data_IF_498750498306
#
_entry.id   IF_498750498306
#
_cell.length_a   1.000
_cell.length_b   1.000
_cell.length_c   1.000
_cell.angle_alpha   90.00
_cell.angle_beta   90.00
_cell.angle_gamma   90.00
#
_symmetry.space_group_name_H-M   'P 1'
#
loop_
_entity.id
_entity.type
_entity.pdbx_description
1 polymer ?
#
# COMPACT_ATOMS: atom_id res chain seq x y z
N UNK A 1 -11.81 0.03 7.12
CA UNK A 1 -13.55 0.64 6.84
C UNK A 1 -13.94 0.65 5.53
N UNK A 2 -15.07 1.35 5.40
CA UNK A 2 -15.66 1.29 4.24
C UNK A 2 -15.55 2.29 3.59
N UNK A 3 -16.31 2.87 2.32
CA UNK A 3 -16.30 4.39 2.61
C UNK A 3 -17.50 4.62 3.02
N UNK A 4 -18.35 4.30 3.15
CA UNK A 4 -19.72 4.98 4.11
C UNK A 4 -19.43 4.97 5.45
N UNK A 5 -18.63 3.84 6.15
CA UNK A 5 -18.44 4.21 7.53
C UNK A 5 -16.85 5.63 8.02
N UNK A 6 -16.51 5.61 6.88
CA UNK A 6 -14.90 6.96 6.91
C UNK A 6 -15.79 7.96 6.65
N UNK A 7 -16.94 7.94 5.74
CA UNK A 7 -17.57 9.50 5.84
C UNK A 7 -18.45 9.72 7.08
N UNK A 8 -18.59 8.63 7.75
CA UNK A 8 -19.19 9.04 8.86
C UNK A 8 -18.30 9.16 10.03
N UNK A 9 -17.67 8.58 10.09
CA UNK A 9 -15.97 9.15 10.78
C UNK A 9 -16.04 10.71 10.75
N UNK A 10 -16.04 11.18 9.62
CA UNK A 10 -15.23 12.47 9.01
C UNK A 10 -16.51 13.50 9.51
N UNK A 11 -17.63 13.18 9.17
CA UNK A 11 -18.73 13.85 9.77
C UNK A 11 -18.69 14.41 11.20
N UNK A 12 -18.84 13.16 11.68
CA UNK A 12 -18.58 13.27 12.84
C UNK A 12 -17.30 14.18 13.95
N UNK A 13 -16.29 14.13 13.19
CA UNK A 13 -15.29 15.14 13.45
C UNK A 13 -15.64 16.45 12.88
N UNK A 14 -16.25 16.49 12.20
CA UNK A 14 -16.64 18.30 11.87
C UNK A 14 -17.64 18.97 12.80
N UNK A 15 -18.32 17.91 13.37
CA UNK A 15 -19.65 18.64 14.04
C UNK A 15 -21.01 18.04 13.47
N UNK A 16 -21.02 17.27 12.58
CA UNK A 16 -21.90 17.71 11.15
C UNK A 16 -23.06 16.64 11.98
N UNK A 17 -24.55 17.06 11.23
CA UNK A 17 -25.36 16.66 11.32
C UNK A 17 -25.35 15.99 9.92
N UNK A 18 -25.95 14.63 8.89
CA UNK A 18 -26.45 14.45 8.49
C UNK A 18 -26.46 15.30 7.26
N UNK A 19 -27.34 16.23 7.43
CA UNK A 19 -28.32 17.38 6.39
C UNK A 19 -26.97 18.36 6.11
N UNK A 20 -26.47 18.61 7.08
CA UNK A 20 -25.36 19.36 7.06
C UNK A 20 -23.96 18.79 6.23
N UNK A 21 -23.75 17.63 6.00
CA UNK A 21 -23.04 17.05 5.35
C UNK A 21 -23.32 16.97 3.90
N UNK A 22 -24.53 16.81 3.77
CA UNK A 22 -24.73 16.31 1.95
C UNK A 22 -25.15 17.70 2.02
N UNK A 23 -25.69 18.87 1.93
CA UNK A 23 -26.41 20.00 1.61
C UNK A 23 -27.50 19.82 0.78
N UNK A 24 -26.98 19.95 -0.65
CA UNK A 24 -27.87 19.68 -1.85
C UNK A 24 -27.36 18.56 -2.48
N UNK A 25 -26.39 18.01 -2.52
CA UNK A 25 -25.31 16.98 -3.21
C UNK A 25 -26.65 15.41 -3.52
N UNK A 26 -27.06 14.93 -2.17
CA UNK A 26 -27.75 14.01 -1.92
C UNK A 26 -28.99 13.99 -0.94
N UNK A 27 -30.35 13.49 -0.94
CA UNK A 27 -30.83 13.37 -0.06
C UNK A 27 -30.54 13.00 1.39
N UNK A 28 -31.16 13.28 2.42
CA UNK A 28 -30.36 12.64 3.61
C UNK A 28 -31.22 11.25 3.47
N UNK A 29 -31.68 10.95 3.59
CA UNK A 29 -32.16 9.04 3.58
C UNK A 29 -30.97 8.72 2.81
N UNK A 30 -30.79 8.88 1.22
CA UNK A 30 -29.51 8.32 0.37
C UNK A 30 -28.14 8.12 1.00
N UNK A 31 -27.93 9.88 1.93
CA UNK A 31 -26.60 9.43 2.27
C UNK A 31 -26.53 8.58 3.71
N UNK A 32 -27.86 8.58 4.64
CA UNK A 32 -27.97 7.74 5.54
C UNK A 32 -27.64 6.32 5.50
N UNK A 33 -28.05 5.45 3.85
CA UNK A 33 -27.91 4.51 3.44
C UNK A 33 -26.57 4.00 2.89
N UNK A 34 -25.92 5.32 2.87
CA UNK A 34 -24.50 5.17 2.41
C UNK A 34 -23.16 5.23 3.62
N UNK A 35 -23.60 5.54 4.85
CA UNK A 35 -23.13 5.43 6.48
C UNK A 35 -23.45 4.11 6.63
N UNK A 36 -24.22 3.60 6.57
CA UNK A 36 -24.80 2.26 6.78
C UNK A 36 -24.17 1.28 5.86
N UNK A 37 -23.76 1.49 4.78
CA UNK A 37 -23.32 0.17 4.23
C UNK A 37 -24.53 -0.22 2.85
N UNK A 38 -25.74 0.00 3.24
CA UNK A 38 -26.83 0.16 2.53
C UNK A 38 -26.64 0.05 0.50
N UNK A 39 -26.34 1.26 0.78
CA UNK A 39 -26.03 2.29 -0.86
C UNK A 39 -24.39 2.29 -1.32
N UNK A 40 -24.21 2.28 -2.22
CA UNK A 40 -23.13 2.86 -2.60
C UNK A 40 -23.39 4.13 -3.18
N UNK A 41 -21.92 4.68 -2.87
CA UNK A 41 -22.03 6.48 -2.96
C UNK A 41 -21.10 6.47 -4.51
N UNK A 42 -21.69 7.11 -5.57
CA UNK A 42 -21.22 7.29 -7.05
C UNK A 42 -19.73 7.98 -6.68
N UNK A 43 -18.41 8.13 -7.73
CA UNK A 43 -17.48 8.99 -7.49
C UNK A 43 -17.11 10.58 -7.57
N UNK A 44 -18.21 11.05 -8.49
CA UNK A 44 -18.34 12.16 -9.23
C UNK A 44 -18.91 13.02 -7.53
N UNK A 45 -19.85 12.45 -6.50
CA UNK A 45 -20.63 12.75 -5.31
C UNK A 45 -19.57 12.62 -4.25
N UNK A 46 -18.61 11.26 -4.25
CA UNK A 46 -17.70 11.42 -3.04
C UNK A 46 -16.64 12.66 -3.23
N UNK A 47 -16.27 12.82 -4.72
CA UNK A 47 -14.98 13.14 -4.92
C UNK A 47 -15.69 14.99 -4.38
N UNK A 48 -16.94 15.13 -4.77
CA UNK A 48 -17.65 17.06 -4.69
C UNK A 48 -18.28 16.74 -2.85
N UNK A 49 -18.27 15.77 -2.31
CA UNK A 49 -18.39 15.71 -0.67
C UNK A 49 -17.06 15.71 0.02
N UNK A 50 -15.97 15.27 -0.50
CA UNK A 50 -14.74 15.44 0.36
C UNK A 50 -14.18 16.93 0.39
N UNK A 51 -14.29 17.66 -1.06
CA UNK A 51 -13.76 18.87 -1.48
C UNK A 51 -14.58 20.01 -0.63
N UNK A 52 -15.89 19.64 -0.44
CA UNK A 52 -17.49 20.69 0.01
C UNK A 52 -16.76 20.93 1.99
N UNK A 53 -15.94 19.46 2.52
CA UNK A 53 -15.81 19.94 3.39
C UNK A 53 -14.33 20.16 3.44
N UNK A 54 -13.26 20.06 2.87
CA UNK A 54 -12.01 20.56 3.00
C UNK A 54 -11.22 18.88 3.39
N UNK A 55 -11.52 17.66 3.13
CA UNK A 55 -11.11 16.64 3.09
C UNK A 55 -10.13 15.99 2.46
N UNK A 56 -9.20 16.25 3.15
CA UNK A 56 -7.57 15.70 2.18
C UNK A 56 -7.99 13.90 1.61
N UNK A 57 -8.45 14.21 -0.07
CA UNK A 57 -8.48 13.30 -0.42
C UNK A 57 -6.85 11.84 0.22
N UNK A 58 -6.11 11.76 -0.22
CA UNK A 58 -5.04 11.32 0.83
C UNK A 58 -5.39 10.88 1.75
N UNK A 59 -6.18 11.46 2.81
CA UNK A 59 -6.00 10.98 4.34
C UNK A 59 -7.17 10.08 4.11
N UNK A 60 -8.32 10.64 3.74
CA UNK A 60 -9.73 9.76 3.19
C UNK A 60 -9.37 8.42 2.52
N UNK A 61 -8.12 8.29 1.64
CA UNK A 61 -7.63 6.97 1.34
C UNK A 61 -7.31 6.39 2.26
N UNK A 62 -6.21 7.44 2.95
CA UNK A 62 -5.63 5.78 3.52
C UNK A 62 -6.32 5.08 4.89
N UNK A 63 -7.66 6.18 4.94
CA UNK A 63 -8.77 5.28 6.07
C UNK A 63 -9.49 3.97 5.33
N UNK A 64 -9.62 4.17 4.40
CA UNK A 64 -10.65 3.29 3.28
C UNK A 64 -9.40 2.19 2.95
N UNK A 65 -8.16 2.58 2.43
CA UNK A 65 -7.25 1.15 1.86
C UNK A 65 -7.63 0.28 2.20
N UNK A 66 -7.33 -0.16 3.19
CA UNK A 66 -7.72 -1.39 3.99
C UNK A 66 -9.13 -2.58 2.97
N UNK A 67 -9.76 -1.82 3.04
CA UNK A 67 -11.32 -2.12 2.51
C UNK A 67 -11.08 -3.15 0.91
N UNK A 68 -10.38 -1.66 0.24
CA UNK A 68 -9.97 -1.69 -1.25
C UNK A 68 -8.64 -2.14 -1.43
N UNK A 69 -8.18 -2.77 -0.95
CA UNK A 69 -6.99 -3.27 -1.24
C UNK A 69 -7.64 -4.45 -1.74
N UNK A 70 -7.26 -4.77 -2.64
CA UNK A 70 -7.64 -6.26 -3.79
C UNK A 70 -6.69 -6.90 -2.91
N UNK A 71 -7.06 -8.01 -2.35
CA UNK A 71 -6.58 -9.30 -1.34
C UNK A 71 -6.21 -10.20 -2.55
N UNK A 72 -4.53 -9.71 -2.80
CA UNK A 72 -3.87 -10.52 -3.36
C UNK A 72 -2.62 -9.82 -2.51
N UNK A 73 -1.68 -11.04 -2.14
CA UNK A 73 -0.74 -10.52 -0.87
C UNK A 73 0.92 -10.25 -1.67
N UNK A 74 0.58 -9.42 -2.63
CA UNK A 74 1.49 -8.51 -2.73
C UNK A 74 1.40 -7.45 -1.19
N UNK A 75 2.82 -7.75 -0.56
CA UNK A 75 3.81 -6.93 -0.12
C UNK A 75 4.08 -5.97 -1.26
N UNK A 76 3.46 -4.41 -1.12
CA UNK A 76 3.40 -3.22 -2.10
C UNK A 76 5.02 -3.15 -1.78
N UNK A 77 5.46 -3.69 -3.36
CA UNK A 77 6.50 -4.18 -3.98
C UNK A 77 7.62 -2.77 -3.44
N UNK A 78 6.77 -1.56 -3.90
CA UNK A 78 7.42 -0.23 -3.98
C UNK A 78 7.42 0.24 -2.67
N UNK A 79 6.36 0.39 -1.84
CA UNK A 79 6.40 0.46 -0.46
C UNK A 79 7.72 -0.33 0.28
N UNK A 80 7.70 -1.58 0.14
CA UNK A 80 8.61 -2.48 0.83
C UNK A 80 10.39 -2.23 0.28
N UNK A 81 10.42 -1.78 -0.86
CA UNK A 81 11.68 -1.47 -1.42
C UNK A 81 11.97 -0.19 -0.87
N UNK A 82 10.90 0.87 -1.01
CA UNK A 82 10.98 2.40 -0.44
C UNK A 82 11.95 2.22 1.48
N UNK A 83 10.71 1.33 2.10
CA UNK A 83 11.44 1.32 3.93
C UNK A 83 12.82 0.37 3.49
N UNK A 84 13.52 -0.39 2.66
CA UNK A 84 14.49 -1.13 2.57
C UNK A 84 15.70 -0.01 1.89
N UNK A 85 15.32 0.67 1.06
CA UNK A 85 15.81 1.77 1.15
C UNK A 85 16.44 2.60 1.76
N UNK A 86 15.41 3.24 2.81
CA UNK A 86 15.43 4.29 4.03
C UNK A 86 16.36 3.71 5.12
N UNK A 87 15.96 1.92 5.18
CA UNK A 87 16.83 1.39 6.00
C UNK A 87 18.02 1.48 5.88
N UNK A 88 18.75 1.22 4.57
CA UNK A 88 20.14 1.25 4.04
C UNK A 88 20.44 2.43 4.11
N UNK A 89 19.83 3.66 4.17
CA UNK A 89 20.50 5.23 3.87
C UNK A 89 20.65 5.46 5.41
N UNK A 90 19.70 5.13 6.35
CA UNK A 90 19.69 5.09 7.69
C UNK A 90 21.06 4.09 8.41
N UNK A 91 21.13 3.64 7.87
CA UNK A 91 22.10 2.35 8.57
C UNK A 91 21.56 1.53 9.43
N UNK A 92 20.20 1.05 9.09
CA UNK A 92 19.25 0.33 10.44
C UNK A 92 19.44 -0.92 9.99
N UNK A 93 20.35 -1.83 10.47
CA UNK A 93 20.09 -2.94 10.66
C UNK A 93 19.20 -3.86 11.31
N UNK A 94 18.38 -3.28 12.11
CA UNK A 94 17.56 -3.85 13.56
C UNK A 94 16.14 -4.05 12.54
N UNK A 95 15.93 -2.92 11.29
CA UNK A 95 15.11 -2.60 10.94
C UNK A 95 14.96 -3.60 9.33
N UNK A 96 16.03 -3.37 8.78
CA UNK A 96 16.26 -4.42 7.89
C UNK A 96 16.19 -6.10 8.19
N UNK A 97 16.39 -6.48 9.57
CA UNK A 97 16.32 -7.71 9.89
C UNK A 97 14.60 -8.47 10.07
N UNK A 98 14.12 -6.73 10.82
CA UNK A 98 12.72 -7.37 11.22
C UNK A 98 11.80 -7.43 9.50
N UNK A 99 12.66 -6.92 8.28
CA UNK A 99 11.68 -6.90 7.00
C UNK A 99 12.13 -7.93 6.51
N UNK A 100 13.22 -8.64 6.32
CA UNK A 100 13.33 -9.63 6.52
C UNK A 100 12.75 -11.13 6.92
N UNK A 101 12.53 -11.34 7.98
CA UNK A 101 11.93 -12.06 9.10
C UNK A 101 10.78 -12.19 8.42
N UNK A 102 9.88 -11.10 8.14
CA UNK A 102 8.54 -10.81 7.95
C UNK A 102 8.50 -11.47 6.58
N UNK A 103 9.61 -10.83 5.71
CA UNK A 103 9.65 -11.32 3.88
C UNK A 103 9.68 -13.28 3.92
N UNK A 104 10.14 -13.58 5.08
CA UNK A 104 10.56 -14.99 5.05
C UNK A 104 9.55 -15.64 5.48
N UNK A 105 8.61 -15.13 6.33
CA UNK A 105 7.33 -16.02 6.73
C UNK A 105 6.01 -15.85 6.41
N UNK A 106 5.97 -14.86 5.08
CA UNK A 106 5.32 -14.75 4.02
C UNK A 106 5.05 -16.23 2.94
N UNK A 107 4.10 -16.49 2.42
CA UNK A 107 3.94 -17.58 1.71
C UNK A 107 4.41 -17.07 0.19
N UNK A 108 3.71 -15.97 0.13
CA UNK A 108 3.51 -15.27 -1.42
C UNK A 108 4.33 -13.59 -1.65
N UNK A 109 5.52 -14.31 -1.26
CA UNK A 109 6.36 -13.22 -1.28
C UNK A 109 7.41 -12.94 -2.70
N UNK A 110 7.27 -11.67 -3.46
CA UNK A 110 7.99 -11.97 -4.92
C UNK A 110 9.38 -11.78 -4.42
N UNK A 111 10.04 -12.82 -5.19
CA UNK A 111 11.38 -13.30 -4.87
C UNK A 111 12.29 -12.49 -4.60
N UNK A 112 12.55 -11.18 -6.17
CA UNK A 112 12.88 -10.00 -5.81
C UNK A 112 13.01 -9.15 -4.27
N UNK A 113 12.23 -9.25 -3.56
CA UNK A 113 11.91 -8.52 -2.02
C UNK A 113 12.63 -9.30 -1.08
N UNK A 114 12.80 -10.74 -0.76
CA UNK A 114 13.75 -11.02 -0.44
C UNK A 114 14.78 -11.19 -0.73
N UNK A 115 15.54 -11.02 -2.27
CA UNK A 115 16.85 -10.90 -2.29
C UNK A 115 17.68 -9.09 -1.94
N UNK A 116 16.26 -8.47 -2.07
CA UNK A 116 17.07 -6.78 -1.94
C UNK A 116 17.21 -7.16 -0.20
N UNK A 117 16.37 -7.35 0.48
CA UNK A 117 16.38 -7.58 2.07
C UNK A 117 17.84 -8.35 2.60
N UNK A 118 18.06 -9.40 1.06
CA UNK A 118 19.49 -10.04 2.18
C UNK A 118 20.35 -9.37 1.69
N UNK A 119 20.69 -8.74 0.28
CA UNK A 119 21.85 -7.77 0.04
C UNK A 119 21.79 -6.41 0.66
N UNK A 120 21.10 -6.02 1.28
CA UNK A 120 20.94 -4.92 1.85
C UNK A 120 21.64 -5.29 3.49
N UNK A 121 21.01 -6.13 4.04
CA UNK A 121 21.70 -6.68 5.04
C UNK A 121 23.20 -7.07 5.17
N UNK A 122 23.64 -7.98 4.33
CA UNK A 122 24.71 -8.20 3.95
C UNK A 122 25.65 -7.14 4.03
N UNK A 123 25.35 -5.93 2.91
CA UNK A 123 26.07 -4.87 3.00
C UNK A 123 26.05 -3.92 3.91
N UNK A 124 25.08 -3.42 4.94
CA UNK A 124 25.24 -2.97 6.52
C UNK A 124 25.87 -4.04 7.50
N UNK A 125 26.25 -5.40 7.50
CA UNK A 125 26.88 -6.53 8.22
C UNK A 125 28.14 -6.14 7.72
N UNK A 126 28.82 -5.44 6.72
CA UNK A 126 30.08 -5.79 6.25
C UNK A 126 30.39 -7.21 5.96
N UNK A 127 29.39 -8.17 5.63
CA UNK A 127 29.60 -9.54 5.71
C UNK A 127 29.01 -10.28 4.26
N UNK A 128 30.44 -10.37 3.44
CA UNK A 128 30.18 -10.86 2.13
C UNK A 128 29.99 -11.72 1.78
N UNK A 129 30.21 -12.66 3.03
CA UNK A 129 29.83 -13.95 2.90
C UNK A 129 28.44 -14.54 2.72
N UNK A 130 27.45 -13.11 3.46
CA UNK A 130 26.18 -13.65 3.61
C UNK A 130 25.41 -13.44 1.57
N UNK A 131 25.96 -13.37 1.16
CA UNK A 131 25.55 -12.97 -0.59
C UNK A 131 26.73 -14.36 -1.04
N UNK A 132 26.08 -15.46 -0.74
CA UNK A 132 26.63 -16.62 -1.41
C UNK A 132 26.53 -16.78 -2.77
N UNK A 133 27.26 -18.35 -3.42
CA UNK A 133 26.89 -17.96 -4.84
C UNK A 133 25.07 -19.12 -5.63
N UNK A 134 24.68 -19.05 -4.59
CA UNK A 134 23.29 -19.62 -4.73
C UNK A 134 22.67 -17.94 -4.94
N UNK A 135 22.75 -17.55 -4.06
CA UNK A 135 21.80 -15.67 -3.86
C UNK A 135 22.36 -15.04 -5.16
N UNK A 136 23.91 -15.10 -5.71
CA UNK A 136 24.04 -14.15 -6.83
C UNK A 136 23.32 -15.21 -8.16
N UNK A 137 23.73 -16.09 -8.39
CA UNK A 137 22.93 -17.32 -8.85
C UNK A 137 21.73 -16.94 -9.49
N UNK A 138 20.73 -16.41 -8.37
CA UNK A 138 18.87 -16.46 -8.05
C UNK A 138 19.36 -14.64 -9.10
N UNK A 139 19.90 -13.96 -8.46
CA UNK A 139 19.57 -12.67 -8.44
C UNK A 139 19.78 -12.69 -10.03
N UNK A 140 21.06 -13.28 -10.89
CA UNK A 140 21.46 -13.22 -12.14
C UNK A 140 19.84 -14.00 -12.76
N UNK A 141 19.50 -14.77 -12.50
CA UNK A 141 18.40 -15.75 -12.94
C UNK A 141 17.16 -14.89 -13.45
N UNK A 142 16.81 -14.17 -11.82
CA UNK A 142 15.93 -12.97 -12.07
C UNK A 142 16.20 -11.73 -13.03
N UNK A 143 17.65 -11.16 -13.02
CA UNK A 143 17.57 -10.32 -14.06
C UNK A 143 17.47 -10.43 -15.18
N UNK A 144 18.01 -11.46 -15.71
CA UNK A 144 18.04 -12.32 -17.05
C UNK A 144 16.69 -12.62 -17.54
N UNK A 145 15.68 -13.22 -16.40
CA UNK A 145 14.21 -12.85 -17.16
C UNK A 145 13.82 -11.46 -17.07
N UNK A 146 13.95 -10.32 -16.79
CA UNK A 146 13.13 -9.14 -16.87
C UNK A 146 14.15 -8.59 -18.23
N UNK A 147 15.14 -8.86 -18.72
CA UNK A 147 16.09 -8.57 -19.43
C UNK A 147 15.38 -8.80 -20.77
N UNK A 148 15.10 -10.63 -20.81
CA UNK A 148 14.52 -11.27 -21.68
C UNK A 148 13.26 -11.09 -21.87
N UNK A 149 12.79 -11.68 -20.97
CA UNK A 149 11.36 -11.36 -21.36
C UNK A 149 10.63 -9.58 -21.99
N UNK A 150 11.60 -8.98 -21.56
CA UNK A 150 11.10 -7.51 -22.76
C UNK A 150 11.44 -7.48 -24.03
N UNK A 151 12.63 -8.27 -24.47
CA UNK A 151 13.28 -8.38 -25.25
C UNK A 151 11.94 -9.94 -26.57
N UNK A 152 10.87 -10.44 -26.23
CA UNK A 152 10.33 -11.24 -26.56
C UNK A 152 8.86 -10.30 -26.65
N UNK A 153 8.74 -9.59 -26.48
CA UNK A 153 7.72 -8.18 -26.66
C UNK A 153 7.36 -7.39 -27.35
N UNK A 154 9.22 -7.01 -28.59
CA UNK A 154 9.33 -5.98 -29.47
C UNK A 154 8.20 -6.47 -30.70
N UNK A 155 7.49 -6.37 -31.09
CA UNK A 155 6.34 -6.54 -32.22
C UNK A 155 7.56 -6.85 -33.51
#
# INVERSE_FOLDING_TARGET
MTIGEALKEERHKLGLTQKEMVKDLLSISEYSKIENNIHNIDANTLFSLLELHNIEIKNFYKKIQSEYLISENKLNLEFITKELEKCFYKNDLSSVKKIKTMLTLEPNVPIELKLKSILILSVLKHDQKAVNDKTKKQFLEEYLIKIFGQLTKIP
#
